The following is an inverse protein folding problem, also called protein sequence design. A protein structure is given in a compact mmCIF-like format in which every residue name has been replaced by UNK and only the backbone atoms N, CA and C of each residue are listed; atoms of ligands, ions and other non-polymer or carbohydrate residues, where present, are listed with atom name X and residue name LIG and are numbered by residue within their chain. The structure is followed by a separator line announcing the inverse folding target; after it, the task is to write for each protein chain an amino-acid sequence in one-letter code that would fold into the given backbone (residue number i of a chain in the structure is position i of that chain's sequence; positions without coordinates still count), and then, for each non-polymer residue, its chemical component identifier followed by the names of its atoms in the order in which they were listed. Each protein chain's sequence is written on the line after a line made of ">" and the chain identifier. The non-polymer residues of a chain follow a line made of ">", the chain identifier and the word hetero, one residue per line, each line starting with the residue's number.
data_IF_264669874534
#
_entry.id   IF_264669874534
#
_cell.length_a   1.000
_cell.length_b   1.000
_cell.length_c   1.000
_cell.angle_alpha   90.00
_cell.angle_beta   90.00
_cell.angle_gamma   90.00
#
_symmetry.space_group_name_H-M   'P 1'
#
loop_
_entity.id
_entity.type
_entity.pdbx_description
1 polymer ?
#
# COMPACT_ATOMS: atom_id res chain seq x y z
N UNK A 1 13.62 -5.92 -9.64
CA UNK A 1 14.29 -5.45 -8.72
C UNK A 1 13.87 -3.71 -8.79
N UNK A 2 14.33 -3.34 -9.71
CA UNK A 2 14.11 -2.02 -8.95
C UNK A 2 12.53 -1.22 -9.38
N UNK A 3 11.70 -1.92 -10.29
CA UNK A 3 10.37 -1.62 -10.23
C UNK A 3 9.71 -1.45 -8.24
N UNK A 4 9.58 -2.79 -7.72
CA UNK A 4 9.34 -3.08 -6.45
C UNK A 4 9.83 -1.75 -5.32
N UNK A 5 11.24 -1.16 -5.28
CA UNK A 5 11.52 0.10 -4.84
C UNK A 5 11.17 1.49 -5.14
N UNK A 6 10.76 1.48 -6.39
CA UNK A 6 10.40 2.87 -6.81
C UNK A 6 8.86 2.54 -6.39
N UNK A 7 8.27 1.53 -6.35
CA UNK A 7 6.46 1.65 -5.91
C UNK A 7 6.27 1.78 -4.38
N UNK A 8 7.63 1.22 -3.58
CA UNK A 8 7.76 1.56 -2.37
C UNK A 8 7.48 3.04 -1.99
N UNK A 9 8.48 3.50 -2.83
CA UNK A 9 8.86 5.05 -2.68
C UNK A 9 7.60 5.69 -2.62
N UNK A 10 6.97 5.82 -3.72
CA UNK A 10 4.97 6.08 -4.09
C UNK A 10 4.07 6.26 -3.16
N UNK A 11 4.46 4.47 -1.74
CA UNK A 11 3.34 4.36 -1.04
C UNK A 11 3.60 4.73 0.69
N UNK A 12 2.61 4.93 1.32
CA UNK A 12 3.17 5.27 2.86
C UNK A 12 2.65 3.73 3.67
N UNK A 13 2.01 2.84 3.31
CA UNK A 13 1.58 2.00 3.95
C UNK A 13 1.38 0.25 2.93
N UNK A 14 1.69 -0.86 3.38
CA UNK A 14 1.82 -1.95 2.30
C UNK A 14 0.97 -3.02 3.64
N UNK A 15 0.22 -3.56 2.32
CA UNK A 15 -0.34 -4.97 2.76
C UNK A 15 0.24 -6.07 2.38
N UNK A 16 0.93 -7.09 3.23
CA UNK A 16 1.91 -7.85 2.92
C UNK A 16 0.84 -9.22 3.08
N UNK A 17 0.91 -9.72 2.60
CA UNK A 17 0.37 -11.10 1.83
C UNK A 17 1.41 -12.45 2.02
N UNK A 18 0.26 -13.13 3.11
CA UNK A 18 1.14 -14.11 3.44
C UNK A 18 0.77 -15.10 3.26
N UNK A 19 0.59 -16.91 2.37
CA UNK A 19 -0.43 -18.00 2.47
C UNK A 19 -0.03 -18.61 3.66
N UNK A 20 -1.54 -18.94 4.16
CA UNK A 20 -1.91 -19.40 5.72
C UNK A 20 -0.88 -21.32 5.59
N UNK A 21 -0.27 -21.89 4.17
CA UNK A 21 -0.32 -22.95 3.83
C UNK A 21 1.20 -23.11 4.07
N UNK A 22 2.02 -21.96 3.40
CA UNK A 22 3.42 -21.81 3.45
C UNK A 22 4.02 -21.01 3.85
N UNK A 23 3.24 -20.14 4.87
CA UNK A 23 3.24 -19.20 5.65
C UNK A 23 4.27 -18.29 5.20
N UNK A 24 5.60 -17.49 6.14
CA UNK A 24 6.84 -16.69 5.77
C UNK A 24 7.60 -17.38 4.70
N UNK A 25 7.74 -16.37 3.57
CA UNK A 25 8.74 -17.30 2.64
C UNK A 25 9.72 -16.25 2.35
N UNK A 26 11.48 -16.84 1.64
CA UNK A 26 11.74 -15.76 1.14
C UNK A 26 11.50 -14.45 0.78
N UNK A 27 10.35 -14.72 -0.31
CA UNK A 27 9.99 -13.61 -0.93
C UNK A 27 9.12 -12.59 -0.19
N UNK A 28 8.55 -13.09 0.99
CA UNK A 28 7.88 -12.11 1.62
C UNK A 28 8.67 -11.91 2.91
N UNK A 29 9.94 -12.27 3.10
CA UNK A 29 11.22 -11.16 3.56
C UNK A 29 11.76 -10.38 2.90
N UNK A 30 11.85 -10.81 1.75
CA UNK A 30 12.42 -9.61 0.54
C UNK A 30 11.77 -8.62 0.51
N UNK A 31 10.47 -8.53 0.07
CA UNK A 31 9.35 -7.46 0.08
C UNK A 31 9.32 -6.71 1.59
N UNK A 32 9.40 -7.45 2.63
CA UNK A 32 9.13 -7.13 3.88
C UNK A 32 10.17 -6.23 4.23
N UNK A 33 11.35 -6.44 4.42
CA UNK A 33 12.53 -5.76 4.30
C UNK A 33 12.91 -4.87 3.00
N UNK A 34 12.37 -4.69 2.04
CA UNK A 34 12.30 -3.67 1.14
C UNK A 34 11.24 -2.47 1.95
N UNK A 35 10.21 -2.99 2.29
CA UNK A 35 9.50 -1.94 2.51
C UNK A 35 9.44 -1.05 4.28
N UNK A 36 9.86 -1.80 5.14
CA UNK A 36 10.54 -1.79 6.46
C UNK A 36 11.74 -0.39 5.63
N UNK A 37 12.71 -0.70 5.00
CA UNK A 37 13.76 0.34 4.61
C UNK A 37 13.70 1.46 3.82
N UNK A 38 12.40 1.66 3.16
CA UNK A 38 11.61 2.75 2.62
C UNK A 38 10.71 3.58 3.40
N UNK A 39 10.39 3.20 4.90
CA UNK A 39 9.82 3.12 5.98
C UNK A 39 8.27 3.08 5.57
N UNK A 40 7.96 2.16 4.78
CA UNK A 40 6.35 2.07 4.56
C UNK A 40 5.88 0.93 5.71
N UNK A 41 4.37 1.21 6.64
CA UNK A 41 3.96 0.71 7.52
C UNK A 41 3.63 -0.60 6.68
N UNK A 42 3.73 -1.70 7.62
CA UNK A 42 3.38 -3.14 6.88
C UNK A 42 1.89 -3.30 8.11
N UNK A 43 1.01 -3.92 6.92
CA UNK A 43 0.23 -4.77 8.12
C UNK A 43 -0.30 -6.09 7.30
N UNK A 44 -0.55 -7.14 7.72
CA UNK A 44 -0.57 -8.87 7.20
C UNK A 44 -2.08 -9.35 6.88
N UNK A 45 -2.43 -9.60 5.74
CA UNK A 45 -3.31 -10.69 5.51
C UNK A 45 -2.44 -11.79 5.10
N UNK A 46 -3.67 -12.46 5.95
CA UNK A 46 -3.02 -14.12 5.79
C UNK A 46 -4.34 -15.00 4.98
N UNK A 47 -3.86 -14.94 4.01
CA UNK A 47 -4.31 -15.68 2.51
C UNK A 47 -4.81 -17.42 2.67
N UNK A 48 -5.54 -17.69 1.52
CA UNK A 48 -5.62 -19.48 1.85
C UNK A 48 -6.00 -19.91 2.55
N UNK A 49 -6.90 -19.46 3.79
CA UNK A 49 -7.29 -20.47 4.86
C UNK A 49 -8.07 -21.44 4.40
N UNK A 50 -9.27 -21.33 3.06
CA UNK A 50 -9.72 -22.31 2.56
C UNK A 50 -9.19 -23.63 2.21
N UNK A 51 -7.62 -23.55 2.16
CA UNK A 51 -6.63 -24.97 1.70
C UNK A 51 -6.14 -24.91 2.93
N UNK A 52 -6.03 -24.77 4.25
CA UNK A 52 -6.36 -25.49 5.77
C UNK A 52 -7.01 -26.24 5.73
N UNK A 53 -8.58 -25.67 5.60
CA UNK A 53 -10.05 -26.51 5.55
C UNK A 53 -9.90 -27.49 4.87
N UNK A 54 -10.04 -27.83 4.01
CA UNK A 54 -10.15 -28.39 2.30
C UNK A 54 -9.08 -29.49 2.28
N UNK A 55 -8.18 -29.04 2.10
CA UNK A 55 -7.25 -29.91 1.40
C UNK A 55 -6.59 -30.74 2.61
N UNK A 56 -5.99 -29.48 3.42
CA UNK A 56 -5.24 -30.33 4.78
C UNK A 56 -5.97 -30.89 5.97
N UNK A 57 -7.48 -30.59 5.76
CA UNK A 57 -8.25 -30.80 6.92
C UNK A 57 -8.23 -30.66 8.35
N UNK A 58 -7.56 -29.35 8.68
CA UNK A 58 -7.00 -29.01 10.17
C UNK A 58 -8.36 -28.89 10.91
N UNK A 59 -8.10 -28.86 12.46
CA UNK A 59 -9.20 -28.99 13.53
C UNK A 59 -8.92 -26.97 13.30
N UNK A 60 -9.96 -26.33 14.11
CA UNK A 60 -9.64 -25.15 14.45
C UNK A 60 -8.57 -25.10 14.86
N UNK A 61 -8.61 -25.54 16.19
CA UNK A 61 -7.21 -24.87 17.21
C UNK A 61 -6.27 -25.12 16.34
N UNK A 62 -5.98 -26.05 15.17
CA UNK A 62 -4.25 -25.99 14.62
C UNK A 62 -4.38 -25.34 13.83
N UNK A 63 -5.42 -24.37 12.95
CA UNK A 63 -5.84 -23.41 12.26
C UNK A 63 -5.06 -22.26 12.90
N UNK A 64 -5.86 -22.04 14.18
CA UNK A 64 -5.68 -21.05 14.83
C UNK A 64 -4.04 -20.95 15.35
N UNK A 65 -3.37 -21.80 15.81
CA UNK A 65 -1.78 -22.10 15.73
C UNK A 65 -0.89 -21.67 14.53
N UNK A 66 -1.40 -22.43 13.27
CA UNK A 66 -0.80 -21.56 12.13
C UNK A 66 -0.77 -20.27 12.26
N UNK A 67 -1.90 -19.49 12.47
CA UNK A 67 -2.00 -18.53 12.19
C UNK A 67 -1.06 -17.53 13.21
N UNK A 68 -1.13 -18.16 14.52
CA UNK A 68 -1.00 -17.51 16.01
C UNK A 68 1.01 -17.78 15.43
N UNK A 69 1.56 -18.72 14.52
CA UNK A 69 2.94 -18.85 13.92
C UNK A 69 3.01 -18.00 13.00
N UNK A 70 2.78 -17.59 11.74
CA UNK A 70 2.63 -16.85 10.68
C UNK A 70 2.70 -15.41 11.45
N UNK A 71 1.88 -14.89 12.07
CA UNK A 71 1.72 -13.84 13.01
C UNK A 71 3.33 -13.31 13.66
N UNK A 72 3.73 -14.43 14.41
CA UNK A 72 4.78 -14.35 15.43
C UNK A 72 6.32 -14.28 14.37
N UNK A 73 6.14 -15.44 13.22
CA UNK A 73 7.04 -15.30 12.36
C UNK A 73 7.22 -13.54 11.15
N UNK A 74 6.17 -13.23 11.03
CA UNK A 74 5.83 -12.18 10.11
C UNK A 74 6.66 -10.75 11.36
N UNK A 75 6.39 -10.46 12.76
CA UNK A 75 6.89 -9.45 13.42
C UNK A 75 7.94 -10.19 14.21
N UNK A 76 8.96 -11.32 13.53
CA UNK A 76 10.31 -11.47 13.70
C UNK A 76 10.83 -10.68 12.49
N UNK A 77 10.44 -10.53 11.00
CA UNK A 77 10.98 -9.79 10.42
C UNK A 77 10.68 -8.39 10.51
N UNK A 78 10.16 -7.76 10.90
CA UNK A 78 9.65 -6.33 12.00
C UNK A 78 10.81 -6.15 13.23
N UNK A 79 11.08 -6.97 13.80
CA UNK A 79 12.03 -6.87 14.86
C UNK A 79 13.36 -6.93 13.98
N UNK A 80 13.47 -7.61 13.06
CA UNK A 80 14.71 -7.61 12.45
C UNK A 80 15.11 -6.34 11.40
N UNK A 81 14.11 -5.96 10.86
CA UNK A 81 14.80 -4.94 9.61
C UNK A 81 14.37 -3.45 9.66
N UNK A 82 13.34 -3.41 10.56
CA UNK A 82 12.35 -1.83 11.11
C UNK A 82 13.30 -1.38 12.10
N UNK A 83 13.57 0.49 11.48
CA UNK A 83 13.90 1.08 12.56
C UNK A 83 13.78 1.14 13.86
N UNK A 84 14.83 1.46 14.94
CA UNK A 84 14.43 1.18 16.65
C UNK A 84 13.29 1.90 16.40
N UNK A 85 12.58 3.34 16.19
CA UNK A 85 11.88 3.62 16.71
C UNK A 85 10.31 3.06 15.90
N UNK A 86 10.38 2.01 15.10
CA UNK A 86 8.83 1.44 14.46
C UNK A 86 8.71 0.31 14.83
N UNK A 87 9.93 -0.77 15.06
CA UNK A 87 9.71 -1.98 15.87
C UNK A 87 9.04 -2.90 16.41
N UNK A 88 8.56 -1.59 17.74
CA UNK A 88 7.23 -2.17 18.27
C UNK A 88 5.92 -1.53 18.08
N UNK A 89 6.06 -0.13 17.23
CA UNK A 89 4.65 0.38 16.69
C UNK A 89 4.30 -0.29 15.57
N UNK A 90 4.96 -0.82 15.16
CA UNK A 90 4.72 -1.37 13.51
C UNK A 90 4.29 -2.90 13.82
N UNK A 91 4.73 -3.75 15.29
CA UNK A 91 4.41 -4.87 15.15
C UNK A 91 2.81 -5.24 14.80
N UNK A 92 2.39 -6.00 14.15
CA UNK A 92 1.35 -6.84 13.81
C UNK A 92 0.50 -7.69 15.00
N UNK A 93 -1.07 -7.76 15.52
CA UNK A 93 -1.48 -8.66 15.86
C UNK A 93 -3.61 -8.84 15.61
N UNK A 94 -3.38 -9.69 16.04
CA UNK A 94 -5.03 -10.05 15.93
C UNK A 94 -6.23 -9.12 16.65
N UNK A 95 -5.34 -8.62 17.67
CA UNK A 95 -6.33 -7.86 18.69
C UNK A 95 -6.38 -6.73 18.25
N UNK A 96 -5.86 -6.07 17.50
CA UNK A 96 -5.39 -4.41 17.35
C UNK A 96 -6.04 -4.39 16.30
N UNK A 97 -6.35 -5.39 14.99
CA UNK A 97 -7.01 -5.42 13.79
C UNK A 97 -5.83 -5.08 12.75
N UNK A 98 -4.55 -5.35 13.36
CA UNK A 98 -3.53 -4.98 12.29
C UNK A 98 -3.12 -6.20 10.88
N UNK A 99 -3.72 -7.34 11.51
CA UNK A 99 -4.01 -8.41 10.85
C UNK A 99 -5.34 -9.06 10.38
N UNK A 100 -5.47 -9.12 9.22
CA UNK A 100 -6.82 -9.56 8.21
C UNK A 100 -6.86 -10.90 7.86
N UNK A 101 -8.14 -12.07 8.30
CA UNK A 101 -8.07 -13.88 7.77
C UNK A 101 -8.68 -13.70 6.90
N UNK A 102 -8.55 -14.56 5.68
CA UNK A 102 -9.30 -14.95 4.69
C UNK A 102 -9.16 -15.93 3.48
N UNK A 103 -10.16 -15.90 2.31
CA UNK A 103 -9.74 -16.67 1.28
C UNK A 103 -10.02 -15.49 0.38
N UNK A 104 -8.94 -15.36 -0.79
CA UNK A 104 -9.36 -14.38 -2.13
C UNK A 104 -10.17 -15.12 -2.74
N UNK A 105 -9.75 -16.34 -3.04
CA UNK A 105 -10.18 -16.99 -4.33
C UNK A 105 -12.04 -17.44 -3.97
N UNK A 106 -12.20 -17.29 -2.28
CA UNK A 106 -13.67 -17.35 -1.60
C UNK A 106 -14.16 -16.23 -1.55
N UNK A 107 -13.59 -15.11 -1.69
CA UNK A 107 -14.20 -13.64 -1.91
C UNK A 107 -14.44 -13.16 -0.31
N UNK A 108 -14.09 -14.07 0.83
CA UNK A 108 -14.54 -13.68 2.23
C UNK A 108 -13.46 -13.48 2.94
N UNK A 109 -13.56 -13.04 4.08
CA UNK A 109 -12.13 -12.10 5.23
C UNK A 109 -12.35 -11.21 6.17
N UNK A 110 -12.07 -11.25 7.15
CA UNK A 110 -12.12 -10.71 8.42
C UNK A 110 -11.07 -10.51 9.50
N UNK A 111 -11.39 -9.89 10.02
CA UNK A 111 -10.34 -8.80 11.10
C UNK A 111 -10.76 -9.43 12.22
N UNK A 112 -10.21 -9.66 14.05
CA UNK A 112 -11.16 -10.09 14.88
C UNK A 112 -12.48 -9.05 15.64
N UNK A 113 -12.16 -7.73 15.23
CA UNK A 113 -12.94 -7.01 15.67
C UNK A 113 -14.39 -7.28 14.61
N UNK A 114 -13.90 -7.30 12.91
CA UNK A 114 -15.42 -7.69 12.60
C UNK A 114 -15.89 -8.81 12.47
N UNK A 115 -15.14 -10.05 13.09
CA UNK A 115 -15.64 -11.29 13.33
C UNK A 115 -16.57 -11.02 14.79
N UNK A 116 -16.43 -10.44 15.86
CA UNK A 116 -16.77 -10.03 16.66
C UNK A 116 -18.17 -9.36 17.02
N UNK A 117 -17.98 -8.28 15.59
CA UNK A 117 -18.91 -7.57 15.46
C UNK A 117 -20.44 -8.05 14.49
N UNK A 118 -19.90 -9.12 13.74
CA UNK A 118 -20.84 -9.40 13.30
C UNK A 118 -20.75 -10.82 13.57
N UNK A 119 -20.44 -11.35 14.54
CA UNK A 119 -21.04 -12.73 15.37
C UNK A 119 -20.72 -13.79 14.50
N UNK A 120 -19.16 -13.90 13.89
CA UNK A 120 -18.57 -15.06 13.29
C UNK A 120 -17.64 -15.36 13.95
N UNK A 121 -17.69 -16.76 14.31
CA UNK A 121 -16.89 -17.52 15.05
C UNK A 121 -15.87 -18.63 13.54
N UNK A 122 -14.86 -18.78 13.82
CA UNK A 122 -13.63 -19.49 13.11
C UNK A 122 -14.39 -21.15 12.90
N UNK A 123 -15.31 -21.36 13.95
CA UNK A 123 -15.61 -22.85 13.44
C UNK A 123 -17.19 -22.67 12.85
N UNK A 124 -17.53 -21.44 12.66
CA UNK A 124 -18.82 -21.29 11.87
C UNK A 124 -17.84 -20.89 9.90
N UNK A 125 -16.94 -20.95 10.06
CA UNK A 125 -16.07 -20.65 8.52
C UNK A 125 -15.90 -22.47 8.55
N UNK A 126 -15.18 -23.15 9.28
CA UNK A 126 -15.42 -24.71 9.00
C UNK A 126 -16.58 -24.87 8.92
N UNK A 127 -17.34 -24.81 8.96
CA UNK A 127 -18.75 -25.32 9.03
C UNK A 127 -19.30 -24.83 7.81
N UNK A 128 -18.82 -23.87 7.31
CA UNK A 128 -19.45 -23.29 6.22
C UNK A 128 -19.07 -24.09 4.72
N UNK A 129 -17.61 -24.39 5.20
CA UNK A 129 -16.99 -25.08 4.05
C UNK A 129 -17.40 -26.71 3.76
N UNK A 130 -17.64 -27.39 5.44
CA UNK A 130 -18.23 -28.77 5.65
C UNK A 130 -19.56 -28.61 4.41
N UNK A 131 -20.39 -27.80 4.62
CA UNK A 131 -22.17 -27.78 4.31
C UNK A 131 -22.26 -27.06 2.60
N UNK A 132 -21.23 -27.00 2.41
CA UNK A 132 -20.65 -25.93 1.17
C UNK A 132 -21.74 -24.11 0.62
N UNK A 133 -21.70 -24.17 2.16
CA UNK A 133 -22.18 -22.52 2.40
C UNK A 133 -21.58 -21.26 2.35
N UNK A 134 -19.97 -21.69 1.79
CA UNK A 134 -18.90 -20.69 1.54
C UNK A 134 -19.42 -19.50 1.07
N UNK A 135 -20.58 -19.29 -0.32
CA UNK A 135 -21.19 -18.14 -0.64
C UNK A 135 -21.67 -17.24 0.05
N UNK A 136 -22.28 -17.69 1.36
CA UNK A 136 -23.26 -16.80 2.31
C UNK A 136 -22.22 -16.30 3.38
N UNK A 137 -20.64 -16.78 3.80
CA UNK A 137 -19.93 -16.47 4.39
C UNK A 137 -18.90 -15.75 3.36
N UNK A 138 -18.84 -15.63 2.38
CA UNK A 138 -18.82 -13.86 1.17
C UNK A 138 -19.25 -12.98 1.48
N UNK A 139 -21.05 -13.40 1.69
CA UNK A 139 -21.94 -12.33 2.10
C UNK A 139 -21.97 -11.32 3.13
N UNK A 140 -21.69 -12.38 4.08
CA UNK A 140 -21.29 -11.94 5.73
C UNK A 140 -20.53 -11.59 5.83
N UNK A 141 -19.43 -11.68 5.97
CA UNK A 141 -17.83 -11.63 6.04
C UNK A 141 -17.18 -10.75 4.84
N UNK A 142 -17.41 -9.88 3.94
CA UNK A 142 -16.66 -9.78 2.47
C UNK A 142 -15.49 -8.80 2.64
N UNK A 143 -14.89 -9.82 1.75
CA UNK A 143 -12.73 -9.77 1.91
C UNK A 143 -12.90 -7.84 1.63
N UNK A 144 -13.35 -7.42 0.90
CA UNK A 144 -12.75 -5.81 0.97
C UNK A 144 -13.18 -5.10 2.39
N UNK A 145 -14.39 -5.66 3.28
CA UNK A 145 -14.43 -5.10 4.90
C UNK A 145 -13.21 -5.74 5.18
N UNK A 146 -12.90 -6.35 5.46
CA UNK A 146 -11.41 -6.85 6.36
C UNK A 146 -10.43 -5.93 5.54
N UNK A 147 -9.98 -6.11 4.76
CA UNK A 147 -8.57 -5.92 3.73
C UNK A 147 -8.73 -3.79 3.93
N UNK A 148 -9.79 -3.19 3.86
CA UNK A 148 -10.10 -2.03 3.59
C UNK A 148 -10.24 -1.63 4.83
N UNK A 149 -10.80 -2.27 5.89
CA UNK A 149 -11.03 -1.79 7.65
C UNK A 149 -10.16 -1.62 8.15
N UNK A 150 -8.53 -2.94 7.96
CA UNK A 150 -7.98 -2.41 8.19
C UNK A 150 -6.35 -1.72 7.68
N UNK A 151 -7.06 -1.52 6.44
CA UNK A 151 -5.59 -0.24 5.82
C UNK A 151 -6.63 1.29 6.12
N UNK A 152 -8.05 1.18 6.54
CA UNK A 152 -8.32 2.93 6.94
C UNK A 152 -7.51 2.82 8.23
N UNK A 153 -7.95 1.71 9.01
CA UNK A 153 -7.72 1.93 10.73
C UNK A 153 -5.83 2.42 11.22
N UNK A 154 -4.68 1.39 10.05
CA UNK A 154 -3.38 1.44 10.25
C UNK A 154 -2.51 2.07 9.34
N UNK A 155 -2.97 1.88 8.45
CA UNK A 155 -1.90 2.94 7.44
C UNK A 155 -1.74 4.37 7.86
N UNK A 156 -0.84 4.75 7.52
CA UNK A 156 -0.83 6.32 8.05
C UNK A 156 -1.19 7.23 6.22
N UNK A 157 -2.04 8.38 7.16
CA UNK A 157 -2.45 8.99 5.54
C UNK A 157 -0.88 10.22 5.60
N UNK A 158 -0.92 10.63 4.09
CA UNK A 158 0.14 11.37 3.59
C UNK A 158 1.06 12.12 4.38
N UNK A 159 0.22 12.91 5.07
CA UNK A 159 0.22 14.15 5.82
C UNK A 159 1.19 13.62 7.23
N UNK A 160 0.88 12.70 7.74
CA UNK A 160 1.29 11.90 8.64
C UNK A 160 2.63 11.06 8.22
N UNK A 161 2.55 10.32 7.41
CA UNK A 161 3.63 9.25 6.57
C UNK A 161 5.27 10.29 5.80
N UNK A 162 5.05 11.12 5.57
CA UNK A 162 5.64 12.30 4.33
C UNK A 162 6.26 12.92 5.84
N UNK A 163 5.84 13.10 6.98
CA UNK A 163 6.93 13.78 8.11
C UNK A 163 8.52 12.62 8.49
N UNK A 164 8.12 11.68 8.44
CA UNK A 164 9.13 10.37 8.90
C UNK A 164 9.26 9.99 7.15
N UNK A 165 8.65 10.10 6.13
CA UNK A 165 9.40 9.35 5.01
C UNK A 165 10.39 10.21 4.09
N UNK A 166 10.21 11.92 4.18
CA UNK A 166 11.21 12.42 3.40
C UNK A 166 12.31 12.41 3.83
N UNK A 167 12.43 12.42 5.39
CA UNK A 167 14.24 12.04 5.80
C UNK A 167 15.07 11.22 5.16
N UNK A 168 14.10 10.26 4.58
CA UNK A 168 14.69 8.73 4.49
C UNK A 168 14.86 8.62 2.75
N UNK A 169 13.58 9.19 1.98
CA UNK A 169 13.82 9.20 0.46
C UNK A 169 14.56 10.21 0.01
N UNK A 170 14.20 11.41 0.45
CA UNK A 170 14.93 12.67 -0.21
C UNK A 170 16.49 12.93 0.45
N UNK A 171 17.40 13.30 -0.06
CA UNK A 171 18.54 13.95 0.17
C UNK A 171 18.94 15.43 0.39
N UNK A 172 17.85 15.99 0.03
CA UNK A 172 17.93 17.55 -0.22
C UNK A 172 17.92 18.28 1.23
N UNK A 173 18.02 19.53 1.56
CA UNK A 173 18.03 20.01 2.67
C UNK A 173 16.70 20.29 3.40
N UNK A 174 15.87 19.47 4.91
CA UNK A 174 14.97 19.58 4.97
C UNK A 174 14.49 20.53 5.23
N UNK A 175 15.70 21.81 6.08
CA UNK A 175 15.13 23.01 6.28
C UNK A 175 14.97 24.43 5.99
N UNK A 176 15.00 23.64 4.07
CA UNK A 176 14.47 24.40 2.86
C UNK A 176 13.07 24.54 2.78
N UNK A 177 12.52 25.58 1.85
CA UNK A 177 11.35 25.67 1.30
C UNK A 177 10.37 24.13 0.62
N UNK A 178 11.31 23.74 0.15
CA UNK A 178 10.85 22.50 -0.72
C UNK A 178 10.77 21.35 0.15
N UNK A 179 11.82 21.56 1.33
CA UNK A 179 11.99 20.42 2.08
C UNK A 179 10.78 20.60 3.18
N UNK A 180 10.26 21.41 3.98
CA UNK A 180 9.52 22.10 4.56
C UNK A 180 8.01 21.73 3.88
N UNK A 181 7.57 22.03 2.46
CA UNK A 181 6.46 21.67 1.99
C UNK A 181 6.18 20.28 1.56
N UNK A 182 7.19 19.39 1.40
CA UNK A 182 7.24 17.81 1.10
C UNK A 182 7.05 17.31 2.85
N UNK A 183 7.88 17.84 3.59
CA UNK A 183 7.51 17.74 5.07
C UNK A 183 5.96 17.51 5.71
N UNK A 184 5.55 18.88 5.32
CA UNK A 184 3.85 19.16 5.88
C UNK A 184 3.29 18.83 4.96
N UNK A 185 3.23 18.19 3.48
CA UNK A 185 2.56 17.81 2.42
C UNK A 185 1.87 18.91 2.12
N UNK A 186 2.08 20.06 1.75
CA UNK A 186 1.88 21.78 1.51
C UNK A 186 1.17 21.73 0.33
N UNK A 187 -0.08 21.87 0.01
CA UNK A 187 -0.82 21.83 -0.64
C UNK A 187 -0.30 23.48 -1.89
N UNK A 188 0.04 24.35 -1.00
CA UNK A 188 0.69 25.99 -1.54
C UNK A 188 1.83 25.52 -2.01
N UNK A 189 2.53 24.56 -1.43
CA UNK A 189 4.25 25.09 -1.72
C UNK A 189 4.71 24.85 -3.13
N UNK A 190 6.17 24.51 -3.26
CA UNK A 190 6.83 23.77 -4.52
C UNK A 190 6.06 22.80 -4.72
N UNK A 191 5.84 22.92 -6.25
CA UNK A 191 5.39 21.01 -6.61
C UNK A 191 7.17 20.08 -6.22
N UNK A 192 6.64 19.26 -5.95
CA UNK A 192 7.43 18.11 -6.05
C UNK A 192 6.72 16.73 -5.99
N UNK A 193 7.10 16.14 -7.28
CA UNK A 193 6.32 14.69 -7.56
C UNK A 193 7.57 13.72 -7.88
N UNK A 194 7.38 12.56 -7.28
CA UNK A 194 8.31 11.49 -7.78
C UNK A 194 7.59 10.35 -8.81
N UNK A 195 8.11 10.34 -10.37
CA UNK A 195 7.36 9.55 -11.01
C UNK A 195 7.60 8.18 -10.23
N UNK A 196 7.16 7.19 -10.30
CA UNK A 196 7.05 5.93 -9.81
C UNK A 196 6.68 4.95 -10.88
N UNK A 197 6.13 5.24 -12.13
CA UNK A 197 5.48 4.55 -13.21
C UNK A 197 5.62 4.98 -14.66
N UNK A 198 6.14 4.16 -15.46
CA UNK A 198 5.82 4.82 -17.03
C UNK A 198 4.49 4.51 -17.60
N UNK A 199 3.73 4.79 -18.93
CA UNK A 199 3.02 3.57 -19.47
C UNK A 199 2.62 4.86 -20.76
N UNK A 200 2.87 3.27 -21.98
CA UNK A 200 2.48 4.62 -23.07
C UNK A 200 1.15 4.12 -23.11
N UNK A 201 0.18 5.15 -23.37
CA UNK A 201 -1.51 4.99 -24.09
C UNK A 201 -1.35 4.86 -25.40
N UNK A 202 -1.94 4.40 -26.27
CA UNK A 202 -2.24 4.17 -27.46
C UNK A 202 -3.12 5.85 -28.12
N UNK A 203 -3.59 6.47 -27.45
CA UNK A 203 -4.32 7.55 -28.22
C UNK A 203 -3.68 8.70 -27.05
N UNK A 204 -3.40 8.71 -26.38
CA UNK A 204 -2.79 9.29 -24.99
C UNK A 204 -0.84 10.27 -25.11
N UNK A 205 -0.55 9.23 -25.74
CA UNK A 205 0.48 8.48 -25.38
C UNK A 205 1.45 8.31 -24.17
N UNK A 206 2.70 9.06 -23.85
CA UNK A 206 3.17 8.93 -22.56
C UNK A 206 2.49 9.38 -21.51
N UNK A 207 1.74 8.49 -20.18
CA UNK A 207 1.18 9.07 -18.89
C UNK A 207 2.46 8.46 -18.18
N UNK A 208 2.79 9.61 -17.54
CA UNK A 208 3.74 9.42 -15.69
C UNK A 208 2.79 9.56 -14.79
N UNK A 209 2.89 8.03 -13.96
CA UNK A 209 2.05 8.08 -12.73
C UNK A 209 2.98 8.01 -11.63
N UNK A 210 2.74 8.79 -10.51
CA UNK A 210 3.86 9.19 -9.51
C UNK A 210 3.11 9.57 -8.29
N UNK A 211 3.83 9.87 -7.02
CA UNK A 211 3.50 10.30 -6.13
C UNK A 211 3.97 11.69 -5.94
N UNK A 212 2.52 12.76 -5.68
CA UNK A 212 2.90 14.56 -5.67
C UNK A 212 3.39 14.52 -3.90
N UNK A 213 4.36 14.97 -3.84
CA UNK A 213 4.49 15.61 -2.35
C UNK A 213 4.64 16.85 -2.01
N UNK A 214 4.02 17.71 -2.48
CA UNK A 214 4.30 19.02 -2.33
C UNK A 214 3.72 19.82 -3.56
N UNK A 215 2.79 20.70 -3.04
CA UNK A 215 2.43 21.65 -4.00
C UNK A 215 0.86 21.29 -4.42
N UNK A 216 0.89 21.93 -6.09
CA UNK A 216 -0.60 21.47 -6.89
C UNK A 216 -0.53 22.08 -7.81
N UNK A 217 -0.36 20.71 -9.03
CA UNK A 217 -0.30 20.28 -10.01
C UNK A 217 -1.74 20.55 -11.16
N UNK A 218 -1.38 21.58 -12.05
CA UNK A 218 -2.80 21.58 -12.84
C UNK A 218 -2.56 21.42 -14.48
N UNK A 219 -3.64 21.37 -15.33
CA UNK A 219 -3.67 20.85 -16.47
C UNK A 219 -2.88 21.97 -17.05
N UNK A 220 -1.99 22.24 -17.93
CA UNK A 220 -1.10 23.46 -18.15
C UNK A 220 0.19 23.66 -17.81
N UNK A 221 0.51 23.70 -17.04
CA UNK A 221 1.79 23.91 -15.95
C UNK A 221 3.22 23.74 -16.78
N UNK A 222 4.01 24.43 -16.63
CA UNK A 222 5.34 24.14 -16.94
C UNK A 222 5.97 23.50 -15.98
N UNK A 223 6.65 22.54 -15.94
CA UNK A 223 7.43 21.61 -14.77
C UNK A 223 8.61 21.41 -15.21
N UNK A 224 9.44 21.48 -14.66
CA UNK A 224 10.68 20.76 -14.60
C UNK A 224 10.99 19.53 -14.50
N UNK A 225 11.81 18.76 -15.34
CA UNK A 225 11.83 17.18 -14.93
C UNK A 225 13.64 17.18 -14.87
N UNK A 226 13.87 17.02 -13.77
CA UNK A 226 14.94 17.05 -13.13
C UNK A 226 15.95 16.01 -13.87
N UNK A 227 15.57 15.27 -14.10
CA UNK A 227 16.86 14.08 -14.43
C UNK A 227 16.74 13.92 -15.86
N UNK A 228 16.10 14.22 -16.82
CA UNK A 228 16.07 14.68 -17.62
C UNK A 228 16.63 15.89 -18.39
N UNK A 229 16.79 17.02 -17.39
CA UNK A 229 17.33 18.19 -17.43
C UNK A 229 16.49 19.29 -18.46
N UNK A 230 15.20 19.35 -18.22
CA UNK A 230 14.12 19.66 -19.53
C UNK A 230 12.52 20.08 -18.69
N UNK A 231 12.52 21.37 -19.40
CA UNK A 231 11.38 21.76 -19.21
C UNK A 231 10.26 21.06 -20.01
N UNK A 232 9.14 20.52 -19.28
CA UNK A 232 8.17 19.87 -20.01
C UNK A 232 6.60 20.73 -19.53
N UNK A 233 5.83 20.60 -20.05
CA UNK A 233 4.23 21.25 -20.40
C UNK A 233 3.49 20.28 -20.10
N UNK A 234 2.21 20.21 -18.90
CA UNK A 234 1.58 18.94 -18.55
C UNK A 234 0.54 19.43 -19.56
N UNK A 235 -0.05 18.66 -20.10
CA UNK A 235 -1.53 18.25 -21.02
C UNK A 235 -2.68 18.46 -20.19
N UNK A 236 -2.84 17.33 -19.35
CA UNK A 236 -3.78 16.80 -18.80
C UNK A 236 -3.36 16.15 -17.68
N UNK A 237 -4.18 16.33 -16.30
CA UNK A 237 -3.86 15.77 -14.65
C UNK A 237 -4.98 14.54 -14.57
N UNK A 238 -4.38 13.56 -14.26
CA UNK A 238 -5.68 12.40 -14.18
C UNK A 238 -5.63 11.45 -12.99
N UNK A 239 -6.74 11.33 -12.19
CA UNK A 239 -7.00 10.55 -11.50
C UNK A 239 -7.36 8.81 -11.59
N UNK A 240 -6.81 7.93 -11.25
CA UNK A 240 -7.10 6.57 -11.29
C UNK A 240 -8.38 6.69 -10.32
N UNK A 241 -9.93 6.37 -11.10
CA UNK A 241 -11.25 5.64 -10.56
C UNK A 241 -11.56 4.50 -10.69
N UNK A 242 -10.76 3.41 -9.87
CA UNK A 242 -10.63 1.77 -10.25
C UNK A 242 -10.09 1.90 -11.25
N UNK A 243 -9.93 0.97 -12.54
CA UNK A 243 -9.52 0.95 -13.74
C UNK A 243 -9.13 1.98 -14.42
N UNK A 244 -10.26 2.94 -14.67
CA UNK A 244 -10.43 4.11 -15.54
C UNK A 244 -9.59 5.34 -14.73
N UNK A 245 -9.22 6.26 -15.91
CA UNK A 245 -8.37 7.22 -15.62
C UNK A 245 -9.52 8.32 -15.64
N UNK A 246 -9.97 9.60 -14.74
CA UNK A 246 -10.30 10.48 -14.89
C UNK A 246 -9.94 11.66 -15.13
N UNK A 247 -9.88 12.64 -15.98
CA UNK A 247 -9.20 14.15 -15.87
C UNK A 247 -9.90 14.69 -15.57
N UNK A 248 -9.38 15.26 -13.91
CA UNK A 248 -10.14 16.20 -12.93
C UNK A 248 -9.40 17.54 -13.34
N UNK A 249 -8.25 18.07 -14.11
CA UNK A 249 -8.02 19.42 -14.17
C UNK A 249 -6.43 19.74 -13.54
N UNK A 250 -6.68 19.40 -11.86
CA UNK A 250 -6.28 19.82 -10.87
C UNK A 250 -5.65 18.82 -9.79
N UNK A 251 -4.89 18.20 -9.17
CA UNK A 251 -4.49 17.72 -7.91
C UNK A 251 -3.33 18.60 -6.80
N UNK A 252 -3.85 18.22 -5.66
CA UNK A 252 -2.94 18.69 -4.67
C UNK A 252 -2.02 17.68 -4.25
N UNK A 253 -1.05 17.82 -3.25
CA UNK A 253 -0.48 16.95 -2.87
C UNK A 253 -0.65 16.06 -1.95
N UNK A 254 -0.14 14.85 -1.54
CA UNK A 254 -0.67 13.52 -1.28
C UNK A 254 -1.27 12.65 -2.35
N UNK A 255 -1.39 13.48 -3.24
CA UNK A 255 -1.89 12.25 -4.50
C UNK A 255 -1.37 11.49 -5.31
N UNK A 256 -2.03 10.36 -5.78
CA UNK A 256 -1.15 9.90 -7.05
C UNK A 256 -1.71 10.36 -8.80
N UNK A 257 -1.17 11.20 -9.20
CA UNK A 257 -1.54 11.97 -10.45
C UNK A 257 -0.83 11.08 -11.79
N UNK A 258 -1.70 11.10 -12.83
CA UNK A 258 -1.04 10.60 -14.14
C UNK A 258 -0.69 11.67 -14.59
N UNK A 259 0.15 11.97 -15.20
CA UNK A 259 0.58 12.99 -15.93
C UNK A 259 0.55 12.91 -17.42
N UNK A 260 -0.24 13.82 -18.36
CA UNK A 260 0.05 13.34 -19.94
C UNK A 260 0.87 14.67 -20.55
N UNK A 261 1.36 14.51 -21.40
CA UNK A 261 2.63 15.41 -22.00
C UNK A 261 3.88 15.33 -21.95
N UNK A 262 4.55 14.98 -20.86
CA UNK A 262 5.46 14.36 -20.09
C UNK A 262 6.44 13.73 -21.10
N UNK A 263 6.94 13.77 -22.25
CA UNK A 263 7.54 13.23 -23.20
C UNK A 263 8.59 12.91 -22.80
N UNK A 264 9.63 13.35 -22.31
CA UNK A 264 10.98 13.30 -21.39
C UNK A 264 11.04 12.27 -20.06
N UNK A 265 9.94 12.38 -19.62
CA UNK A 265 9.50 11.63 -18.36
C UNK A 265 10.06 10.36 -18.28
N UNK A 266 10.58 9.31 -17.31
CA UNK A 266 11.24 8.11 -16.99
C UNK A 266 11.09 7.74 -15.71
N UNK A 267 10.86 6.39 -15.27
CA UNK A 267 10.75 5.91 -14.19
C UNK A 267 11.23 6.09 -13.01
N UNK A 268 11.30 6.56 -11.67
CA UNK A 268 12.36 7.57 -11.10
C UNK A 268 12.26 9.15 -11.67
N UNK A 269 11.69 9.43 -12.03
CA UNK A 269 12.05 11.10 -12.51
C UNK A 269 11.80 11.48 -11.70
N UNK A 270 12.19 13.08 -10.91
CA UNK A 270 11.84 13.88 -10.25
C UNK A 270 11.17 15.50 -10.94
N UNK A 271 10.02 15.49 -10.71
CA UNK A 271 8.85 16.45 -11.67
C UNK A 271 8.88 18.06 -10.43
N UNK A 272 9.58 19.16 -10.74
CA UNK A 272 9.64 20.35 -9.62
C UNK A 272 9.02 21.33 -10.52
N UNK A 273 8.22 22.43 -9.67
CA UNK A 273 7.91 23.77 -10.16
C UNK A 273 9.38 24.68 -10.20
N UNK A 274 10.36 24.20 -9.27
CA UNK A 274 11.64 25.06 -9.48
C UNK A 274 12.63 24.59 -9.72
#
# INVERSE_FOLDING_TARGET
>A
TGKVTRSLRAIDGAVVVVDAVEGVMTQTETVTRQALEERVRPVLYINKIDRLINELKLTPQKIQETIVKIVKDFNGLIEMYAEPEYRNAWKVNLVDNSVALGSAKYRWGFTLKIAQRKGVKFSDVVAAYGEGNVEDLAKTVPLHEAILGMVVEHLPPPHIAQKYRIPKIWRGDLSSEVGKAMLECDDNGPVVMCVSNITVDPQAGIVATGRLFSGTINSGDNVYLIGARSSSRIQQVCIYMGPNREIVGSLSAGNIPALLGLGKARAGETISST
#
